data_IF_089007640137
#
_entry.id   IF_089007640137
#
_cell.length_a   1.000
_cell.length_b   1.000
_cell.length_c   1.000
_cell.angle_alpha   90.00
_cell.angle_beta   90.00
_cell.angle_gamma   90.00
#
_symmetry.space_group_name_H-M   'P 1'
#
loop_
_entity.id
_entity.type
_entity.pdbx_description
1 polymer ?
#
# COMPACT_ATOMS: atom_id res chain seq x y z
N UNK A 1 -2.81 -37.52 6.28
CA UNK A 1 -3.81 -36.35 6.32
C UNK A 1 -2.38 -34.73 6.85
N UNK A 2 -2.95 -34.21 5.95
CA UNK A 2 -1.68 -32.68 6.38
C UNK A 2 -3.13 -32.10 7.05
N UNK A 3 -2.52 -31.64 7.97
CA UNK A 3 -3.36 -30.41 8.62
C UNK A 3 -3.59 -29.22 7.75
N UNK A 4 -4.63 -28.29 7.72
CA UNK A 4 -4.69 -27.39 6.41
C UNK A 4 -4.64 -26.38 7.44
N UNK A 5 -3.31 -25.48 7.39
CA UNK A 5 -3.57 -24.32 8.25
C UNK A 5 -4.06 -22.88 7.79
N UNK A 6 -5.33 -22.60 8.17
CA UNK A 6 -6.12 -21.93 7.89
C UNK A 6 -5.65 -20.71 7.89
N UNK A 7 -4.48 -20.23 8.29
CA UNK A 7 -4.00 -19.12 8.58
C UNK A 7 -3.56 -18.41 6.97
N UNK A 8 -3.03 -19.08 6.06
CA UNK A 8 -2.53 -18.83 4.92
C UNK A 8 -3.60 -19.51 3.55
N UNK A 9 -4.75 -18.80 3.02
CA UNK A 9 -5.30 -19.53 2.24
C UNK A 9 -5.18 -19.80 0.69
N UNK A 10 -5.19 -20.17 0.21
CA UNK A 10 -4.56 -20.46 -1.07
C UNK A 10 -4.60 -19.87 -2.28
N UNK A 11 -5.25 -19.02 -2.19
CA UNK A 11 -5.72 -17.76 -2.71
C UNK A 11 -4.54 -16.37 -2.90
N UNK A 12 -3.95 -16.03 -2.19
CA UNK A 12 -2.83 -15.41 -1.94
C UNK A 12 -1.80 -14.84 -3.48
N UNK A 13 -1.98 -16.17 -4.07
CA UNK A 13 -1.09 -16.35 -4.87
C UNK A 13 -0.83 -15.23 -6.10
N UNK A 14 -1.55 -14.31 -6.22
CA UNK A 14 -2.20 -13.71 -7.89
C UNK A 14 -0.97 -12.40 -8.08
N UNK A 15 0.58 -12.51 -6.86
CA UNK A 15 1.47 -11.55 -7.08
C UNK A 15 2.41 -12.42 -7.17
N UNK A 16 3.76 -11.67 -7.53
CA UNK A 16 5.34 -12.56 -7.62
C UNK A 16 5.51 -12.32 -5.64
N UNK A 17 5.23 -11.31 -5.52
CA UNK A 17 4.88 -11.06 -3.73
C UNK A 17 3.83 -10.84 -2.76
N UNK A 18 3.89 -11.33 -1.17
CA UNK A 18 2.94 -10.69 -0.62
C UNK A 18 2.80 -9.53 -0.16
N UNK A 19 1.50 -9.25 -0.02
CA UNK A 19 1.55 -7.95 0.90
C UNK A 19 2.26 -7.54 1.97
N UNK A 20 2.27 -8.72 3.37
CA UNK A 20 2.84 -8.70 3.85
C UNK A 20 4.14 -8.40 4.27
N UNK A 21 5.02 -8.97 3.07
CA UNK A 21 6.14 -8.77 3.51
C UNK A 21 6.58 -7.17 3.00
N UNK A 22 5.48 -6.23 2.48
CA UNK A 22 6.01 -4.75 2.27
C UNK A 22 5.69 -4.50 3.92
N UNK A 23 4.08 -4.82 4.29
CA UNK A 23 3.88 -3.88 5.47
C UNK A 23 4.39 -4.28 6.80
N UNK A 24 4.83 -5.65 7.09
CA UNK A 24 5.48 -5.39 7.97
C UNK A 24 6.95 -5.08 8.40
N UNK A 25 7.34 -3.88 7.16
CA UNK A 25 8.90 -2.88 7.25
C UNK A 25 8.23 -1.59 7.17
N UNK A 26 6.59 -1.56 7.53
CA UNK A 26 6.40 0.23 7.05
C UNK A 26 5.79 0.42 8.91
N UNK A 27 5.88 1.53 9.00
CA UNK A 27 5.10 2.37 10.02
C UNK A 27 3.28 1.56 10.28
N UNK A 28 2.55 1.75 11.30
CA UNK A 28 1.36 1.71 11.03
C UNK A 28 0.35 2.11 10.25
N UNK A 29 1.15 3.65 10.24
CA UNK A 29 0.14 4.32 9.23
C UNK A 29 0.53 3.65 7.20
N UNK A 30 1.54 3.83 7.17
CA UNK A 30 2.06 3.37 5.65
C UNK A 30 1.67 2.19 5.40
N UNK A 31 1.72 1.06 6.26
CA UNK A 31 1.45 -0.25 5.85
C UNK A 31 -0.13 -0.55 6.20
N UNK A 32 -0.88 0.45 6.69
CA UNK A 32 -2.38 0.28 6.39
C UNK A 32 -2.21 0.71 5.14
N UNK A 33 -2.01 1.90 4.68
CA UNK A 33 -2.20 3.01 3.03
C UNK A 33 -1.75 1.67 2.30
N UNK A 34 -0.35 0.94 2.22
CA UNK A 34 -0.13 0.44 1.88
C UNK A 34 -1.18 -1.03 1.35
N UNK A 35 -1.55 -1.72 2.29
CA UNK A 35 -1.96 -2.77 2.64
C UNK A 35 -3.34 -2.60 1.76
N UNK A 36 -4.42 -1.23 1.93
CA UNK A 36 -5.81 -0.92 1.43
C UNK A 36 -5.63 -0.74 0.02
N UNK A 37 -4.56 0.07 -0.77
CA UNK A 37 -3.94 0.15 -2.03
C UNK A 37 -3.95 -1.12 -2.61
N UNK A 38 -3.07 -2.07 -1.83
CA UNK A 38 -2.66 -3.72 -2.07
C UNK A 38 -3.87 -4.36 -3.06
N UNK A 39 -5.19 -4.14 -1.96
CA UNK A 39 -6.29 -5.14 -1.90
C UNK A 39 -7.10 -4.49 -2.73
N UNK A 40 -7.39 -3.71 -3.13
CA UNK A 40 -8.87 -2.69 -3.67
C UNK A 40 -8.94 -3.22 -4.59
N UNK A 41 -8.51 -3.78 -5.50
CA UNK A 41 -8.86 -4.68 -6.67
C UNK A 41 -9.53 -6.04 -6.32
N UNK A 42 -8.95 -6.55 -5.30
CA UNK A 42 -9.41 -8.33 -4.90
C UNK A 42 -10.60 -8.42 -4.16
N UNK A 43 -10.67 -7.14 -3.03
CA UNK A 43 -11.34 -6.82 -2.22
C UNK A 43 -12.54 -5.98 -2.29
N UNK A 44 -11.89 -5.04 -1.26
CA UNK A 44 -13.36 -3.95 -1.30
C UNK A 44 -13.66 -2.73 -2.10
N UNK A 45 -12.75 -2.59 -3.05
CA UNK A 45 -12.63 -1.69 -4.27
C UNK A 45 -12.49 -0.58 -3.50
N UNK A 46 -13.71 0.81 -3.65
CA UNK A 46 -13.77 2.19 -3.13
C UNK A 46 -13.28 2.27 -1.43
N UNK A 47 -14.28 0.92 -1.06
CA UNK A 47 -13.81 1.21 0.37
C UNK A 47 -12.53 1.06 0.88
N UNK A 48 -11.54 0.18 0.50
CA UNK A 48 -10.09 -0.04 0.73
C UNK A 48 -9.48 1.22 0.46
N UNK A 49 -9.74 1.89 -1.06
CA UNK A 49 -9.10 2.88 -1.09
C UNK A 49 -9.46 4.57 -0.57
N UNK A 50 -10.35 4.68 0.46
CA UNK A 50 -11.22 5.72 1.19
C UNK A 50 -10.27 5.24 2.81
N UNK A 51 -9.89 3.72 3.07
CA UNK A 51 -9.07 3.48 4.36
C UNK A 51 -7.69 3.95 4.09
N UNK A 52 -7.30 3.35 2.72
CA UNK A 52 -6.11 4.14 2.42
C UNK A 52 -5.45 5.81 2.62
N UNK A 53 -6.45 5.78 2.07
CA UNK A 53 -6.61 8.09 2.04
C UNK A 53 -6.39 8.31 4.03
N UNK A 54 -7.24 7.66 4.28
CA UNK A 54 -8.00 8.29 5.73
C UNK A 54 -6.19 8.18 6.67
N UNK A 55 -5.77 6.62 6.25
CA UNK A 55 -4.14 6.29 7.11
C UNK A 55 -3.05 7.26 6.43
N UNK A 56 -2.90 7.87 5.46
CA UNK A 56 -2.27 8.39 4.87
C UNK A 56 -2.67 9.91 5.12
N UNK A 57 -3.39 10.59 5.66
CA UNK A 57 -4.07 11.65 6.13
C UNK A 57 -3.24 11.57 7.87
N UNK A 58 -3.57 10.75 8.10
CA UNK A 58 -3.13 10.27 9.89
C UNK A 58 -1.75 10.40 9.57
N UNK A 59 -0.98 10.04 8.55
CA UNK A 59 0.28 9.85 8.75
C UNK A 59 1.16 11.48 8.41
N UNK A 60 0.35 12.65 7.44
CA UNK A 60 0.29 13.81 7.43
C UNK A 60 0.03 14.43 8.50
N UNK A 61 -0.94 13.92 9.27
CA UNK A 61 -1.16 15.05 10.49
C UNK A 61 -0.55 14.97 11.76
N UNK A 62 0.37 13.45 12.00
CA UNK A 62 1.57 13.04 12.55
C UNK A 62 2.67 13.35 13.07
N UNK A 63 3.05 14.14 14.25
CA UNK A 63 4.31 13.99 14.33
C UNK A 63 5.21 12.92 15.01
N UNK A 64 4.87 12.07 15.30
CA UNK A 64 5.11 10.92 15.22
C UNK A 64 6.78 10.37 14.73
N UNK A 65 7.83 10.34 15.70
CA UNK A 65 9.00 9.24 15.66
C UNK A 65 8.77 7.96 14.37
N UNK A 66 9.53 8.34 13.09
CA UNK A 66 9.39 6.93 11.92
C UNK A 66 10.31 6.79 12.15
N UNK A 67 10.18 4.98 11.72
CA UNK A 67 11.22 3.91 11.75
C UNK A 67 11.09 4.30 10.07
N UNK A 68 12.31 4.65 9.73
CA UNK A 68 12.73 4.75 8.12
C UNK A 68 13.29 3.40 8.04
N UNK A 69 12.93 2.89 6.61
CA UNK A 69 13.66 1.66 6.05
C UNK A 69 14.82 2.26 6.23
N UNK A 70 15.96 1.10 5.81
CA UNK A 70 17.04 1.48 5.53
C UNK A 70 17.27 1.38 4.20
N UNK A 71 17.95 1.83 2.87
CA UNK A 71 18.52 1.65 1.89
C UNK A 71 18.03 0.39 1.23
N UNK A 72 18.55 -0.81 2.03
CA UNK A 72 18.52 -2.56 1.34
C UNK A 72 17.30 -2.74 1.53
N UNK A 73 16.58 -2.28 2.36
CA UNK A 73 14.80 -2.90 2.60
C UNK A 73 14.65 -2.02 1.61
N UNK A 74 14.40 -0.97 1.35
CA UNK A 74 13.96 0.12 0.28
C UNK A 74 13.80 -0.53 -1.25
N UNK A 75 15.16 -0.61 -1.26
CA UNK A 75 15.89 -1.52 -2.65
C UNK A 75 15.51 -2.75 -2.61
N UNK A 76 15.28 -3.97 -1.76
CA UNK A 76 14.46 -4.67 -1.96
C UNK A 76 12.60 -4.42 -2.04
N UNK A 77 12.42 -3.77 -1.39
CA UNK A 77 10.86 -3.45 -1.75
C UNK A 77 10.54 -2.90 -2.97
N UNK A 78 11.25 -2.22 -3.41
CA UNK A 78 10.75 -1.33 -4.95
C UNK A 78 10.93 -2.63 -5.97
N UNK A 79 12.17 -3.15 -5.83
CA UNK A 79 12.49 -4.43 -6.56
C UNK A 79 10.92 -5.81 -6.68
N UNK A 80 10.69 -5.71 -5.47
CA UNK A 80 9.61 -6.38 -5.26
C UNK A 80 8.16 -6.19 -6.13
N UNK A 81 8.11 -5.14 -5.87
CA UNK A 81 6.82 -4.37 -6.28
C UNK A 81 7.12 -4.23 -8.13
N UNK A 82 8.05 -3.98 -8.67
CA UNK A 82 8.15 -3.71 -9.77
C UNK A 82 7.98 -5.17 -10.67
N UNK A 83 8.44 -6.28 -10.07
CA UNK A 83 8.04 -7.62 -10.26
C UNK A 83 6.30 -8.13 -10.21
N UNK A 84 5.73 -7.15 -9.60
CA UNK A 84 3.95 -7.39 -9.81
C UNK A 84 3.47 -6.44 -10.83
N UNK A 85 3.23 -7.21 -11.14
CA UNK A 85 2.38 -7.21 -12.58
C UNK A 85 1.14 -5.79 -12.97
N UNK A 86 1.40 -4.66 -11.58
CA UNK A 86 0.20 -3.50 -11.12
C UNK A 86 -0.35 -2.63 -12.35
N UNK A 87 -1.13 -2.43 -12.10
CA UNK A 87 -1.61 -1.15 -13.16
C UNK A 87 -0.41 0.26 -12.58
N UNK A 88 -0.24 0.77 -14.06
CA UNK A 88 0.27 2.13 -13.83
C UNK A 88 0.37 2.96 -12.80
N UNK A 89 -0.86 3.45 -12.10
CA UNK A 89 -1.41 4.15 -11.51
C UNK A 89 -1.40 3.28 -9.94
N UNK A 90 -1.83 2.47 -9.93
CA UNK A 90 -1.30 1.48 -8.75
C UNK A 90 -0.29 1.27 -8.21
N UNK A 91 0.21 1.09 -9.24
CA UNK A 91 2.12 0.77 -8.75
C UNK A 91 2.62 2.32 -8.28
N UNK A 92 2.66 3.39 -9.41
CA UNK A 92 2.60 4.70 -9.02
C UNK A 92 2.39 4.74 -7.47
N UNK A 93 1.19 4.97 -6.62
CA UNK A 93 1.08 5.40 -5.48
C UNK A 93 1.76 4.08 -4.34
N UNK A 94 1.78 3.19 -4.61
CA UNK A 94 2.71 2.17 -3.97
C UNK A 94 4.04 2.55 -3.90
N UNK A 95 4.91 3.06 -5.06
CA UNK A 95 5.95 3.08 -4.85
C UNK A 95 6.67 4.82 -3.95
N UNK A 96 4.82 6.00 -4.28
CA UNK A 96 5.43 7.24 -3.18
C UNK A 96 5.35 6.87 -1.96
N UNK A 97 4.23 5.83 -1.43
CA UNK A 97 3.96 4.94 -0.11
C UNK A 97 5.41 4.82 0.30
N UNK A 98 6.19 3.83 -0.25
CA UNK A 98 7.73 3.29 0.00
C UNK A 98 8.37 4.47 0.00
N UNK A 99 8.29 5.49 -1.22
CA UNK A 99 9.52 6.45 -1.10
C UNK A 99 9.07 7.96 0.32
N UNK A 100 7.96 7.75 0.44
CA UNK A 100 7.90 8.58 2.15
C UNK A 100 8.57 7.56 3.37
N UNK A 101 8.35 6.10 3.39
CA UNK A 101 8.50 5.78 4.09
C UNK A 101 10.13 5.43 4.28
N UNK A 102 10.82 5.95 3.56
CA UNK A 102 12.65 6.28 3.24
C UNK A 102 13.17 7.32 3.65
N UNK A 103 12.39 8.38 2.85
CA UNK A 103 13.36 10.05 2.50
C UNK A 103 12.08 10.74 3.59
N UNK A 104 11.09 10.51 4.11
CA UNK A 104 9.96 11.08 4.85
C UNK A 104 9.53 12.74 4.01
N UNK A 105 9.64 12.52 2.66
CA UNK A 105 9.59 13.28 1.80
C UNK A 105 7.64 13.53 1.51
N UNK A 106 7.44 15.01 2.31
CA UNK A 106 5.56 15.73 2.15
C UNK A 106 5.35 15.25 0.67
N UNK A 107 6.31 15.77 0.12
CA UNK A 107 5.84 15.70 -1.49
C UNK A 107 5.14 14.24 -1.48
N UNK A 108 5.92 13.53 -1.62
CA UNK A 108 5.69 12.01 -1.66
C UNK A 108 4.50 11.65 -0.98
N UNK A 109 3.82 11.68 0.21
CA UNK A 109 3.14 11.53 0.55
C UNK A 109 1.57 12.24 0.15
N UNK A 110 1.56 13.29 -0.27
CA UNK A 110 0.81 14.05 -1.33
C UNK A 110 0.66 13.61 -2.55
N UNK A 111 1.74 13.17 -3.02
CA UNK A 111 1.70 12.27 -4.57
C UNK A 111 0.88 11.22 -4.42
N UNK A 112 0.94 10.57 -3.26
CA UNK A 112 0.44 9.28 -2.66
C UNK A 112 -1.08 9.38 -2.68
N UNK A 113 -1.45 10.57 -1.88
CA UNK A 113 -2.60 10.86 -1.90
C UNK A 113 -3.46 11.16 -3.09
N UNK A 114 -3.13 11.59 -3.86
CA UNK A 114 -3.59 12.45 -5.30
C UNK A 114 -3.87 10.99 -6.28
N UNK A 115 -2.56 10.23 -5.68
CA UNK A 115 -2.88 8.82 -6.77
C UNK A 115 -3.96 8.38 -6.12
N UNK A 116 -4.25 8.25 -5.22
CA UNK A 116 -5.25 7.55 -4.25
C UNK A 116 -6.72 7.85 -4.68
N UNK A 117 -6.49 8.78 -4.72
CA UNK A 117 -7.91 10.25 -5.66
C UNK A 117 -8.26 9.66 -6.64
N UNK A 118 -7.19 9.67 -7.24
CA UNK A 118 -7.38 9.07 -8.78
C UNK A 118 -8.46 7.68 -9.34
N UNK A 119 -7.61 6.77 -8.10
CA UNK A 119 -8.00 5.30 -8.14
C UNK A 119 -9.33 5.53 -7.81
N UNK A 120 -10.02 6.28 -7.11
CA UNK A 120 -11.30 6.19 -6.51
C UNK A 120 -11.77 6.94 -7.64
N UNK A 121 -11.69 7.62 -8.63
CA UNK A 121 -12.56 7.57 -9.58
C UNK A 121 -12.91 6.87 -10.29
N UNK A 122 -12.24 6.15 -10.74
CA UNK A 122 -11.90 4.76 -11.35
C UNK A 122 -13.21 3.80 -10.87
N UNK A 123 -14.09 3.56 -9.62
CA UNK A 123 -15.34 3.19 -8.71
C UNK A 123 -16.68 4.10 -8.89
N UNK A 124 -16.59 5.44 -9.33
CA UNK A 124 -17.57 5.88 -9.60
C UNK A 124 -17.91 6.86 -8.29
N UNK A 125 -19.02 7.79 -8.49
CA UNK A 125 -19.21 8.19 -6.82
C UNK A 125 -20.56 7.29 -6.31
N UNK A 126 -19.97 7.03 -5.69
CA UNK A 126 -21.01 5.99 -4.86
C UNK A 126 -22.02 6.72 -3.26
N UNK A 127 -22.67 7.60 -4.31
CA UNK A 127 -24.02 8.69 -3.91
C UNK A 127 -25.18 8.13 -4.57
N UNK A 128 -25.15 6.57 -4.77
CA UNK A 128 -26.74 6.31 -5.03
C UNK A 128 -26.95 5.60 -3.82
#
# INVERSE_FOLDING_TARGET
>A
MEKQDNITPPHYRSRAVECIEFTERLNFCMGNAFKYVWRHREKNGAEDLKKARWYLQRQLDSCAVMHLLEPEEYAELMDGLEKCELDDLMQHVLEEILYHAFFESEDSLLAAMCGVSELLKGYGDERT
#
